data_IF_708753840996
#
_entry.id   IF_708753840996
#
_cell.length_a   1.000
_cell.length_b   1.000
_cell.length_c   1.000
_cell.angle_alpha   90.00
_cell.angle_beta   90.00
_cell.angle_gamma   90.00
#
_symmetry.space_group_name_H-M   'P 1'
#
loop_
_entity.id
_entity.type
_entity.pdbx_description
1 polymer ?
#
# COMPACT_ATOMS: atom_id res chain seq x y z
N UNK A 1 -0.88 -21.38 -0.28
CA UNK A 1 -1.34 -21.07 -1.26
C UNK A 1 -1.46 -21.66 -2.71
N UNK A 2 -1.93 -21.83 -3.01
CA UNK A 2 -2.39 -22.60 -4.96
C UNK A 2 -0.97 -22.12 -6.23
N UNK A 3 -0.27 -23.08 -6.10
CA UNK A 3 0.62 -22.99 -7.37
C UNK A 3 0.47 -22.12 -8.51
N UNK A 4 -0.99 -22.18 -8.77
CA UNK A 4 -1.46 -20.72 -9.78
C UNK A 4 -1.36 -19.16 -9.24
N UNK A 5 -1.31 -19.21 -8.07
CA UNK A 5 -1.78 -17.72 -8.00
C UNK A 5 -0.11 -17.51 -7.83
N UNK A 6 1.18 -18.43 -7.49
CA UNK A 6 2.52 -18.44 -7.52
C UNK A 6 2.95 -17.92 -9.50
N UNK A 7 2.26 -18.67 -9.95
CA UNK A 7 2.46 -18.17 -11.51
C UNK A 7 1.92 -17.16 -11.76
N UNK A 8 0.57 -16.50 -11.07
CA UNK A 8 0.02 -15.04 -11.46
C UNK A 8 1.15 -14.13 -11.27
N UNK A 9 1.61 -13.76 -9.74
CA UNK A 9 2.77 -13.29 -9.47
C UNK A 9 3.63 -13.24 -10.03
N UNK A 10 4.29 -14.27 -10.47
CA UNK A 10 5.48 -14.28 -11.57
C UNK A 10 5.32 -13.81 -12.92
N UNK A 11 4.05 -14.23 -13.46
CA UNK A 11 3.70 -13.83 -14.79
C UNK A 11 3.92 -11.95 -14.47
N UNK A 12 2.65 -11.14 -13.59
CA UNK A 12 2.85 -9.90 -13.60
C UNK A 12 4.01 -9.21 -13.11
N UNK A 13 4.64 -9.35 -12.34
CA UNK A 13 6.13 -9.07 -11.89
C UNK A 13 7.14 -9.08 -13.38
N UNK A 14 6.51 -9.99 -14.04
CA UNK A 14 7.51 -10.25 -15.68
C UNK A 14 7.05 -9.00 -16.63
N UNK A 15 5.78 -9.31 -16.58
CA UNK A 15 5.36 -8.57 -17.89
C UNK A 15 5.67 -7.01 -18.10
N UNK A 16 5.96 -6.35 -16.61
CA UNK A 16 6.05 -5.09 -16.03
C UNK A 16 7.78 -4.29 -16.84
N UNK A 17 8.19 -5.99 -17.19
CA UNK A 17 9.88 -5.48 -18.40
C UNK A 17 11.02 -5.18 -16.70
N UNK A 18 10.35 -5.48 -15.38
CA UNK A 18 11.93 -5.00 -13.97
C UNK A 18 13.12 -5.84 -14.00
N UNK A 19 13.12 -6.84 -14.94
CA UNK A 19 14.33 -7.73 -14.99
C UNK A 19 15.34 -7.08 -15.98
N UNK A 20 14.99 -6.46 -17.14
CA UNK A 20 15.95 -5.87 -18.13
C UNK A 20 16.19 -4.55 -17.29
N UNK A 21 16.18 -4.34 -16.06
CA UNK A 21 16.81 -2.91 -15.09
C UNK A 21 18.18 -3.58 -14.79
N UNK A 22 17.49 -5.28 -13.93
CA UNK A 22 18.43 -5.65 -13.00
C UNK A 22 19.52 -6.77 -13.99
N UNK A 23 19.14 -7.66 -15.05
CA UNK A 23 19.69 -8.11 -15.83
C UNK A 23 20.32 -7.66 -16.80
N UNK A 24 21.32 -7.40 -17.11
CA UNK A 24 22.26 -6.86 -18.81
C UNK A 24 22.07 -7.92 -19.22
N UNK A 25 21.52 -8.11 -20.62
CA UNK A 25 21.39 -8.91 -21.96
C UNK A 25 20.53 -10.10 -21.41
N UNK A 26 19.32 -9.98 -20.33
CA UNK A 26 18.28 -11.06 -20.74
C UNK A 26 17.74 -11.20 -21.53
N UNK A 27 17.49 -12.05 -22.50
CA UNK A 27 16.22 -12.68 -23.15
C UNK A 27 15.55 -14.03 -22.74
N UNK A 28 15.00 -14.61 -22.29
CA UNK A 28 14.02 -15.84 -21.87
C UNK A 28 13.74 -16.17 -23.05
N UNK A 29 13.69 -15.72 -24.42
CA UNK A 29 12.38 -15.61 -25.62
C UNK A 29 11.02 -15.31 -25.26
N UNK A 30 10.38 -14.43 -24.92
CA UNK A 30 10.59 -13.51 -25.57
C UNK A 30 10.66 -11.84 -24.95
N UNK A 31 11.67 -11.19 -26.19
CA UNK A 31 11.92 -9.42 -25.96
C UNK A 31 10.46 -8.99 -25.59
N UNK A 32 9.96 -8.41 -24.76
CA UNK A 32 9.12 -7.85 -24.62
C UNK A 32 8.31 -7.06 -25.13
N UNK A 33 7.40 -7.47 -25.79
CA UNK A 33 6.85 -7.08 -26.90
C UNK A 33 6.21 -5.57 -26.29
N UNK A 34 6.98 -4.44 -27.06
CA UNK A 34 6.86 -3.01 -27.44
C UNK A 34 7.15 -2.32 -25.56
N UNK A 35 7.34 -1.40 -25.15
CA UNK A 35 7.68 -0.15 -24.75
C UNK A 35 8.42 -0.23 -23.01
N UNK A 36 9.93 0.16 -23.69
CA UNK A 36 10.68 0.38 -23.17
C UNK A 36 10.48 1.79 -21.79
N UNK A 37 9.53 2.53 -21.84
CA UNK A 37 9.03 3.43 -21.26
C UNK A 37 8.24 3.16 -20.12
N UNK A 38 8.06 3.77 -19.14
CA UNK A 38 7.82 3.63 -17.67
C UNK A 38 7.49 2.22 -16.99
N UNK A 39 9.10 1.66 -16.98
CA UNK A 39 9.24 0.56 -16.71
C UNK A 39 9.06 0.59 -15.05
N UNK A 40 9.51 1.58 -14.50
CA UNK A 40 9.28 2.04 -12.83
C UNK A 40 7.90 1.75 -12.74
N UNK A 41 7.24 2.60 -13.31
CA UNK A 41 5.45 3.12 -12.91
C UNK A 41 4.78 1.65 -12.98
N UNK A 42 5.02 1.12 -14.29
CA UNK A 42 4.16 -0.25 -13.91
C UNK A 42 4.91 -1.53 -12.95
N UNK A 43 6.22 -1.17 -12.72
CA UNK A 43 6.13 -2.20 -12.18
C UNK A 43 5.57 -1.79 -10.26
N UNK A 44 5.13 -0.53 -10.03
CA UNK A 44 4.48 0.25 -9.09
C UNK A 44 2.96 -0.33 -8.83
N UNK A 45 2.47 -0.33 -10.08
CA UNK A 45 1.17 -0.86 -10.44
C UNK A 45 1.03 -2.31 -10.31
N UNK A 46 1.80 -2.88 -10.53
CA UNK A 46 2.11 -4.43 -9.98
C UNK A 46 2.24 -4.48 -8.60
N UNK A 47 2.72 -3.84 -7.84
CA UNK A 47 3.00 -3.95 -6.83
C UNK A 47 1.47 -3.82 -5.83
N UNK A 48 0.57 -2.88 -6.68
CA UNK A 48 -0.61 -2.47 -6.17
C UNK A 48 -1.68 -3.23 -6.17
N UNK A 49 -1.54 -3.93 -7.58
CA UNK A 49 -2.10 -5.26 -8.00
C UNK A 49 -2.30 -6.32 -7.39
N UNK A 50 -0.86 -6.58 -6.58
CA UNK A 50 -0.89 -7.46 -6.17
C UNK A 50 -0.98 -7.59 -4.92
N UNK A 51 -1.75 -6.52 -3.99
CA UNK A 51 -1.93 -6.64 -3.14
C UNK A 51 -1.31 -5.71 -1.91
N UNK A 52 -1.73 -5.71 -0.57
CA UNK A 52 -0.79 -5.16 0.50
C UNK A 52 0.33 -5.66 1.15
N UNK A 53 0.63 -6.97 0.80
CA UNK A 53 2.11 -7.78 1.28
C UNK A 53 3.07 -6.43 -0.31
N UNK A 54 2.47 -6.65 -1.39
CA UNK A 54 3.53 -5.84 -2.45
C UNK A 54 3.84 -4.59 -2.44
N UNK A 55 2.42 -4.24 -1.90
CA UNK A 55 2.42 -2.46 -1.40
C UNK A 55 3.72 -2.10 -0.25
N UNK A 56 3.63 -3.36 0.58
CA UNK A 56 4.72 -3.07 1.75
C UNK A 56 6.11 -3.42 0.98
N UNK A 57 5.97 -4.59 -0.01
CA UNK A 57 7.38 -4.76 -0.28
C UNK A 57 7.72 -4.03 -1.49
N UNK A 58 7.38 -3.08 -2.02
CA UNK A 58 7.57 -2.24 -2.74
C UNK A 58 7.81 -0.51 -1.92
N UNK A 59 7.46 -0.03 -1.12
CA UNK A 59 7.48 0.86 0.22
C UNK A 59 8.95 0.44 0.48
N UNK A 60 9.53 -1.02 1.26
CA UNK A 60 10.75 -1.08 1.76
C UNK A 60 11.58 -0.76 0.61
N UNK A 61 11.13 -1.21 -0.71
CA UNK A 61 12.11 -1.21 -1.68
C UNK A 61 12.30 0.34 -1.98
N UNK A 62 11.80 1.24 -1.75
CA UNK A 62 11.85 2.49 -2.16
C UNK A 62 12.98 3.07 -1.31
N UNK A 63 13.68 2.66 0.25
CA UNK A 63 14.39 3.10 0.13
C UNK A 63 15.58 2.64 0.56
N UNK A 64 15.69 1.60 -0.48
CA UNK A 64 16.87 0.60 -0.59
C UNK A 64 17.20 1.30 -2.17
N UNK A 65 17.77 2.22 -2.83
CA UNK A 65 18.69 2.87 -3.55
C UNK A 65 20.17 2.01 -4.18
N UNK A 66 20.12 1.15 -2.71
CA UNK A 66 21.58 0.52 -3.37
C UNK A 66 20.92 -1.05 -4.10
N UNK A 67 19.87 -1.11 -3.86
CA UNK A 67 19.35 -2.54 -3.96
C UNK A 67 18.59 -2.15 -5.46
N UNK A 68 17.70 -0.88 -5.64
CA UNK A 68 17.35 -0.78 -7.39
C UNK A 68 17.73 0.78 -7.45
N UNK A 69 17.72 0.95 -8.65
CA UNK A 69 17.96 2.46 -9.28
C UNK A 69 17.28 3.44 -8.84
N UNK A 70 17.58 4.70 -9.00
CA UNK A 70 17.10 5.79 -7.94
C UNK A 70 15.80 6.15 -8.89
N UNK A 71 15.59 5.77 -9.99
CA UNK A 71 14.26 5.94 -10.78
C UNK A 71 13.28 5.12 -10.19
N UNK A 72 13.83 4.01 -10.21
CA UNK A 72 12.67 3.09 -8.99
C UNK A 72 12.47 3.35 -8.05
N UNK A 73 13.07 3.49 -7.07
CA UNK A 73 13.00 4.42 -5.85
C UNK A 73 12.06 5.10 -5.69
N UNK A 74 12.21 5.80 -6.51
CA UNK A 74 11.41 7.12 -6.57
C UNK A 74 10.05 6.77 -7.06
N UNK A 75 9.72 6.23 -8.20
CA UNK A 75 8.25 5.78 -8.41
C UNK A 75 7.90 4.75 -7.20
N UNK A 76 8.32 3.96 -6.58
CA UNK A 76 8.20 3.16 -5.37
C UNK A 76 7.85 4.35 -4.20
N UNK A 77 8.38 4.99 -3.71
CA UNK A 77 8.03 5.90 -3.01
C UNK A 77 6.72 6.36 -3.16
N UNK A 78 5.67 6.89 -3.69
CA UNK A 78 4.67 7.10 -4.66
C UNK A 78 3.40 6.26 -3.89
N UNK A 79 4.12 5.01 -3.25
CA UNK A 79 3.35 4.09 -2.62
C UNK A 79 3.41 3.88 -1.31
N UNK A 80 4.37 4.91 -0.56
CA UNK A 80 4.22 5.14 0.68
C UNK A 80 3.67 6.66 0.78
N UNK A 81 3.57 7.31 0.06
CA UNK A 81 3.06 9.30 0.16
C UNK A 81 1.97 8.99 -0.20
N UNK A 82 0.59 8.36 -1.06
CA UNK A 82 -0.40 8.69 -1.02
C UNK A 82 -1.66 7.67 -0.80
N UNK A 83 -1.48 7.77 0.37
CA UNK A 83 -2.61 6.73 1.20
C UNK A 83 -3.73 7.54 1.18
N UNK A 84 -4.83 7.15 -0.01
CA UNK A 84 -6.36 7.87 0.58
C UNK A 84 -7.03 7.72 1.73
N UNK A 85 -7.80 8.32 2.38
CA UNK A 85 -8.48 8.29 3.27
C UNK A 85 -9.30 7.09 3.02
N UNK A 86 -10.31 6.20 4.54
CA UNK A 86 -11.45 5.55 3.78
C UNK A 86 -12.69 6.77 4.37
N UNK A 87 -13.77 6.42 3.66
CA UNK A 87 -14.54 7.28 4.41
C UNK A 87 -15.25 6.65 6.02
N UNK A 88 -15.32 7.82 6.51
CA UNK A 88 -16.17 7.67 7.87
C UNK A 88 -16.56 7.02 8.60
N UNK A 89 -17.67 6.69 7.73
CA UNK A 89 -18.78 5.34 7.70
C UNK A 89 -17.79 4.26 8.55
N UNK A 90 -16.76 3.97 7.16
CA UNK A 90 -16.00 2.35 7.57
C UNK A 90 -15.47 2.44 8.64
N UNK A 91 -14.78 3.69 9.24
CA UNK A 91 -14.06 4.24 10.90
C UNK A 91 -15.09 3.85 11.58
N UNK A 92 -15.94 4.69 11.68
CA UNK A 92 -17.59 4.38 12.72
C UNK A 92 -17.56 2.86 13.15
N UNK A 93 -17.90 2.15 11.98
CA UNK A 93 -18.60 0.33 11.91
C UNK A 93 -17.19 0.01 13.02
N UNK A 94 -15.92 0.05 11.97
CA UNK A 94 -14.76 -0.60 12.90
C UNK A 94 -14.80 -0.49 14.26
N UNK A 95 -15.07 1.18 15.03
CA UNK A 95 -14.77 1.04 15.87
C UNK A 95 -15.59 0.71 17.37
N UNK A 96 -17.17 0.45 16.25
CA UNK A 96 -18.04 -0.17 17.22
C UNK A 96 -18.15 -1.72 17.40
N UNK A 97 -17.98 -1.87 15.80
CA UNK A 97 -17.56 -3.51 15.97
C UNK A 97 -16.73 -4.10 16.90
N UNK A 98 -15.58 -3.54 17.20
CA UNK A 98 -14.21 -3.96 17.80
C UNK A 98 -14.14 -3.69 19.67
N UNK A 99 -15.05 -2.41 20.13
CA UNK A 99 -14.71 -1.62 20.95
C UNK A 99 -16.36 -1.96 21.67
N UNK A 100 -17.54 -2.24 21.19
CA UNK A 100 -18.86 -2.00 21.31
C UNK A 100 -19.15 -0.80 22.10
N UNK A 101 -20.16 -1.21 23.44
CA UNK A 101 -20.26 0.04 23.97
C UNK A 101 -19.13 0.87 24.76
N UNK A 102 -17.67 0.73 24.61
CA UNK A 102 -17.02 1.69 24.61
C UNK A 102 -16.55 2.90 23.40
N UNK A 103 -16.73 2.17 22.18
CA UNK A 103 -16.97 2.85 21.12
C UNK A 103 -17.93 4.55 20.97
N UNK A 104 -18.36 4.81 21.73
CA UNK A 104 -19.48 6.00 21.99
C UNK A 104 -18.53 7.09 22.54
N UNK A 105 -17.73 6.91 23.63
CA UNK A 105 -16.61 7.59 24.14
C UNK A 105 -15.62 8.05 23.56
N UNK A 106 -15.34 7.62 22.14
CA UNK A 106 -14.10 7.89 21.13
C UNK A 106 -15.17 8.41 20.19
N UNK A 107 -16.63 8.23 19.83
CA UNK A 107 -17.32 8.67 19.06
C UNK A 107 -18.13 9.99 19.29
N UNK A 108 -18.20 10.39 20.67
CA UNK A 108 -18.49 11.50 21.05
C UNK A 108 -17.77 12.69 20.47
N UNK A 109 -16.56 12.77 20.22
CA UNK A 109 -15.80 14.04 19.82
C UNK A 109 -14.46 13.54 18.68
N UNK A 110 -14.66 12.46 18.02
CA UNK A 110 -13.76 11.97 17.15
C UNK A 110 -14.00 13.25 16.26
N UNK A 111 -12.85 13.43 15.71
CA UNK A 111 -12.79 14.63 14.38
C UNK A 111 -13.27 13.50 13.18
N UNK A 112 -14.30 13.41 12.10
CA UNK A 112 -14.64 12.78 11.16
C UNK A 112 -13.62 12.80 10.24
N UNK A 113 -12.78 13.87 10.14
CA UNK A 113 -11.30 14.08 8.81
C UNK A 113 -10.52 13.27 9.80
N UNK A 114 -9.98 12.50 8.91
CA UNK A 114 -8.28 11.96 9.31
C UNK A 114 -7.16 12.87 9.45
N UNK A 115 -6.43 12.53 10.93
CA UNK A 115 -5.26 13.48 11.12
C UNK A 115 -4.20 13.03 9.92
N UNK A 116 -4.25 11.40 9.72
CA UNK A 116 -3.20 10.94 8.67
C UNK A 116 -4.32 9.87 7.97
N UNK A 117 -3.49 9.37 7.32
CA UNK A 117 -3.93 7.94 6.47
C UNK A 117 -2.49 7.27 6.29
N UNK A 118 -2.50 6.13 6.43
CA UNK A 118 -1.63 5.44 5.95
C UNK A 118 -1.76 4.16 5.13
N UNK A 119 -1.39 3.43 4.59
CA UNK A 119 -1.19 2.31 3.82
C UNK A 119 -2.08 0.98 4.59
N UNK A 120 -1.97 0.92 5.95
CA UNK A 120 -2.59 0.03 6.78
C UNK A 120 -3.91 0.69 7.59
N UNK A 121 -3.92 1.71 8.02
CA UNK A 121 -4.32 2.43 8.90
C UNK A 121 -4.69 3.89 9.20
N UNK A 122 -5.81 4.32 9.34
CA UNK A 122 -5.96 5.96 9.65
C UNK A 122 -6.56 6.16 10.74
N UNK A 123 -5.55 7.30 10.86
CA UNK A 123 -5.53 7.95 12.56
C UNK A 123 -6.36 9.32 12.52
N UNK A 124 -7.34 9.19 13.41
CA UNK A 124 -8.25 10.03 14.05
C UNK A 124 -8.05 11.09 14.83
N UNK A 125 -8.28 11.99 15.24
CA UNK A 125 -8.36 13.31 17.05
C UNK A 125 -9.76 12.77 17.29
N UNK A 126 -9.08 12.51 18.88
CA UNK A 126 -10.45 12.78 19.58
C UNK A 126 -10.25 13.44 21.08
N UNK A 127 -11.00 13.34 21.94
CA UNK A 127 -11.24 14.53 23.28
C UNK A 127 -11.82 13.51 24.13
N UNK A 128 -11.18 12.70 24.95
CA UNK A 128 -11.84 12.55 25.96
C UNK A 128 -11.13 12.81 27.68
N UNK A 129 -11.94 13.49 28.66
CA UNK A 129 -11.23 14.08 29.71
C UNK A 129 -9.98 15.14 30.05
N UNK A 130 -10.21 15.99 28.96
CA UNK A 130 -9.96 17.26 28.57
C UNK A 130 -8.09 17.42 27.96
N UNK A 131 -8.32 16.13 27.26
CA UNK A 131 -6.84 15.45 26.83
C UNK A 131 -7.19 14.91 25.43
N UNK A 132 -6.27 15.38 24.49
CA UNK A 132 -6.82 15.09 22.92
C UNK A 132 -5.86 13.67 22.50
N UNK A 133 -6.20 13.12 22.48
CA UNK A 133 -6.26 11.49 22.12
C UNK A 133 -6.15 11.21 20.24
N UNK A 134 -5.35 10.05 20.23
CA UNK A 134 -5.86 9.41 18.51
C UNK A 134 -6.27 7.91 18.51
N UNK A 135 -7.05 7.56 17.79
CA UNK A 135 -7.46 6.43 17.51
C UNK A 135 -6.68 5.71 16.14
N UNK A 136 -6.03 5.06 16.13
CA UNK A 136 -5.66 4.38 14.84
C UNK A 136 -6.67 2.76 14.44
N UNK A 137 -7.32 2.94 13.46
CA UNK A 137 -8.75 2.30 12.90
C UNK A 137 -7.43 1.43 11.34
N UNK A 138 -7.78 1.03 11.56
CA UNK A 138 -7.10 -0.28 10.37
C UNK A 138 -7.87 -0.50 9.27
N UNK A 139 -7.52 -0.07 8.40
CA UNK A 139 -8.20 -0.16 6.72
C UNK A 139 -8.47 -1.65 6.20
N UNK A 140 -9.77 -1.69 5.87
CA UNK A 140 -10.15 -2.93 5.01
C UNK A 140 -8.87 -3.76 4.34
N UNK A 141 -9.30 -4.88 3.81
CA UNK A 141 -8.10 -5.62 3.29
C UNK A 141 -6.68 -6.42 3.52
N UNK A 142 -6.88 -6.50 4.85
CA UNK A 142 -5.66 -6.93 5.64
C UNK A 142 -5.79 -8.01 6.17
N UNK A 143 -6.39 -9.08 5.83
CA UNK A 143 -6.59 -10.73 6.22
C UNK A 143 -5.52 -11.21 5.66
#
# INVERSE_FOLDING_TARGET
MRLIRLFQIFFSIRSTGIFNLFIKGYNPFLKTFNQRNNIENKFKKAMEDLGPVFVKLGQLLSTRTDIVSHGLAKELGELTDNCEPVEYSYIKDQLIKNLGSKSQKILDTIDPSPLAAASLAQVHRFSYQDKELIVKVQKPDLE
#
